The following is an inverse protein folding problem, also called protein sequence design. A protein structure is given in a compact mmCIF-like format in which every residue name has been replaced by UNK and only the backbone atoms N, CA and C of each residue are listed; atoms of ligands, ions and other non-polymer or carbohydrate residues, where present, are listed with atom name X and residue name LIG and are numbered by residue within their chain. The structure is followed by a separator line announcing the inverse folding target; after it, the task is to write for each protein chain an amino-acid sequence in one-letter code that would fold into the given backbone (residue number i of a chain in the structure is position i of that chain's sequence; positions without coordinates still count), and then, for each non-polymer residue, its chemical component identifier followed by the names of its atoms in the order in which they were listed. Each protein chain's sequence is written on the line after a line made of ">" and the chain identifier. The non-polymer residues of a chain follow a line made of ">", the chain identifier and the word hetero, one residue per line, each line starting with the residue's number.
data_IF_743515599065
#
_entry.id   IF_743515599065
#
_cell.length_a   1.000
_cell.length_b   1.000
_cell.length_c   1.000
_cell.angle_alpha   90.00
_cell.angle_beta   90.00
_cell.angle_gamma   90.00
#
_symmetry.space_group_name_H-M   'P 1'
#
loop_
_entity.id
_entity.type
_entity.pdbx_description
1 polymer ?
#
# COMPACT_ATOMS: atom_id res chain seq x y z
N UNK A 1 15.00 19.07 -20.32
CA UNK A 1 15.93 17.74 -19.83
C UNK A 1 15.46 16.69 -20.60
N UNK A 2 16.41 15.85 -21.01
CA UNK A 2 16.06 15.03 -21.94
C UNK A 2 16.82 13.41 -20.99
N UNK A 3 16.60 13.21 -19.82
CA UNK A 3 16.96 11.73 -18.94
C UNK A 3 16.14 11.08 -19.15
N UNK A 4 17.05 9.72 -19.95
CA UNK A 4 16.55 8.52 -20.08
C UNK A 4 15.82 7.73 -18.82
N UNK A 5 15.02 7.31 -18.59
CA UNK A 5 14.10 6.34 -17.46
C UNK A 5 15.21 5.61 -17.18
N UNK A 6 16.04 4.68 -18.10
CA UNK A 6 17.15 3.89 -17.34
C UNK A 6 17.75 4.48 -16.60
N UNK A 7 18.17 5.88 -16.67
CA UNK A 7 19.32 6.28 -15.67
C UNK A 7 18.75 6.63 -14.72
N UNK A 8 17.51 6.93 -14.51
CA UNK A 8 16.51 7.85 -13.52
C UNK A 8 16.53 6.34 -12.26
N UNK A 9 16.19 4.93 -12.92
CA UNK A 9 16.10 4.04 -12.29
C UNK A 9 17.74 3.47 -11.58
N UNK A 10 18.75 3.66 -12.31
CA UNK A 10 20.13 3.40 -12.10
C UNK A 10 20.25 4.15 -10.91
N UNK A 11 20.14 5.72 -10.60
CA UNK A 11 20.36 6.24 -10.08
C UNK A 11 19.93 6.13 -8.55
N UNK A 12 18.26 5.94 -8.51
CA UNK A 12 17.32 5.59 -7.36
C UNK A 12 17.86 4.32 -6.63
N UNK A 13 18.28 3.46 -7.46
CA UNK A 13 19.05 2.38 -6.90
C UNK A 13 19.53 2.34 -5.76
N UNK A 14 19.00 1.51 -4.77
CA UNK A 14 20.59 1.96 -3.33
C UNK A 14 20.44 2.74 -2.58
N UNK A 15 19.11 3.80 -2.76
CA UNK A 15 19.57 4.99 -1.64
C UNK A 15 17.90 4.02 -0.88
N UNK A 16 18.89 4.47 0.80
CA UNK A 16 17.76 3.70 1.99
C UNK A 16 17.52 4.94 2.50
N UNK A 17 16.01 5.21 2.48
CA UNK A 17 15.37 5.93 2.83
C UNK A 17 14.29 5.42 3.68
N UNK A 18 14.59 5.74 5.46
CA UNK A 18 13.71 5.84 6.16
C UNK A 18 12.21 6.02 6.40
N UNK A 19 11.00 5.70 7.13
CA UNK A 19 11.00 4.36 6.98
C UNK A 19 10.72 3.45 6.08
N UNK A 20 11.36 2.52 6.07
CA UNK A 20 11.31 0.89 4.51
C UNK A 20 9.36 0.60 5.46
N UNK A 21 9.18 -0.40 4.43
CA UNK A 21 7.86 -0.87 4.43
C UNK A 21 6.74 -1.31 3.54
N UNK A 22 6.06 -1.65 3.90
CA UNK A 22 4.63 -2.38 2.51
C UNK A 22 3.98 -1.63 2.05
N UNK A 23 3.74 -1.90 0.92
CA UNK A 23 3.72 -0.88 -0.21
C UNK A 23 1.73 -1.66 -0.48
N UNK A 24 1.11 -0.59 0.71
CA UNK A 24 -0.33 -1.46 -0.04
C UNK A 24 -1.25 -0.05 -0.84
N UNK A 25 -2.05 -1.02 -1.88
CA UNK A 25 -1.79 -0.47 -3.14
C UNK A 25 -1.19 -0.96 -5.05
N UNK A 26 0.03 -1.63 -4.69
CA UNK A 26 0.71 -1.76 -6.23
C UNK A 26 0.13 -3.09 -6.29
N UNK A 27 -0.20 -3.06 -7.64
CA UNK A 27 -0.44 -4.49 -8.23
C UNK A 27 0.71 -5.64 -7.95
N UNK A 28 1.85 -5.37 -8.64
CA UNK A 28 3.23 -5.78 -8.98
C UNK A 28 4.05 -5.62 -7.63
N UNK A 29 4.05 -4.76 -6.66
CA UNK A 29 5.07 -4.49 -5.79
C UNK A 29 4.43 -4.37 -4.13
N UNK A 30 4.81 -5.43 -3.47
CA UNK A 30 4.33 -5.23 -2.14
C UNK A 30 5.08 -4.63 -1.39
N UNK A 31 6.50 -5.05 -1.32
CA UNK A 31 7.59 -4.59 -0.22
C UNK A 31 8.35 -3.59 -1.49
N UNK A 32 8.89 -3.03 -0.48
CA UNK A 32 10.20 -1.50 -0.88
C UNK A 32 11.27 -1.31 0.30
N UNK A 33 12.60 -1.44 -0.24
CA UNK A 33 13.30 -1.12 0.84
C UNK A 33 14.10 0.48 0.83
N UNK A 34 13.14 1.10 -0.10
CA UNK A 34 13.01 2.71 0.09
C UNK A 34 12.07 3.45 -0.92
N UNK A 35 11.79 5.03 -1.25
CA UNK A 35 10.70 5.64 -1.98
C UNK A 35 11.60 5.70 -3.08
N UNK A 36 13.18 5.31 -3.26
CA UNK A 36 13.80 5.36 -4.55
C UNK A 36 13.58 3.76 -5.07
N UNK A 37 13.62 3.11 -4.56
CA UNK A 37 13.26 1.27 -5.01
C UNK A 37 12.27 1.11 -5.63
N UNK A 38 10.90 2.46 -5.19
CA UNK A 38 9.99 1.64 -5.48
C UNK A 38 9.56 2.64 -6.74
N UNK A 39 10.13 3.66 -7.36
CA UNK A 39 10.34 4.61 -8.15
C UNK A 39 10.58 4.01 -9.34
N UNK A 40 12.36 3.39 -9.02
CA UNK A 40 12.57 2.80 -9.94
C UNK A 40 12.05 1.71 -10.52
N UNK A 41 11.59 0.47 -9.91
CA UNK A 41 10.57 -0.78 -10.29
C UNK A 41 9.62 0.06 -10.60
N UNK A 42 9.02 1.26 -10.88
CA UNK A 42 7.45 1.91 -11.37
C UNK A 42 7.78 1.88 -13.05
N UNK A 43 9.17 2.40 -13.00
CA UNK A 43 9.74 2.80 -14.29
C UNK A 43 10.07 1.51 -14.93
N UNK A 44 10.51 0.51 -14.48
CA UNK A 44 10.74 -0.69 -15.06
C UNK A 44 9.76 -1.30 -15.44
N UNK A 45 8.68 -1.38 -14.66
CA UNK A 45 7.22 -1.49 -15.19
C UNK A 45 6.71 -1.17 -15.97
N UNK A 46 6.46 0.45 -16.41
CA UNK A 46 6.41 1.04 -17.25
C UNK A 46 7.38 0.98 -18.56
N UNK A 47 8.09 0.44 -18.76
CA UNK A 47 9.05 0.10 -19.39
C UNK A 47 8.87 -1.57 -20.18
N UNK A 48 7.74 -2.00 -19.39
CA UNK A 48 7.60 -3.45 -19.72
C UNK A 48 8.73 -4.56 -18.75
N UNK A 49 9.46 -4.37 -17.84
CA UNK A 49 10.66 -4.83 -17.44
C UNK A 49 9.96 -6.01 -15.88
N UNK A 50 9.19 -6.49 -15.81
CA UNK A 50 8.71 -7.03 -14.34
C UNK A 50 9.55 -7.87 -13.47
N UNK A 51 11.18 -7.81 -14.32
CA UNK A 51 11.75 -8.70 -13.49
C UNK A 51 12.20 -8.58 -12.39
N UNK A 52 11.95 -7.81 -11.67
CA UNK A 52 11.91 -6.87 -10.63
C UNK A 52 10.63 -7.04 -8.87
N UNK A 53 9.51 -7.37 -9.77
CA UNK A 53 8.43 -7.27 -9.62
C UNK A 53 8.19 -8.65 -8.12
N UNK A 54 7.45 -8.63 -7.36
CA UNK A 54 7.25 -9.59 -6.64
C UNK A 54 5.80 -11.11 -6.81
N UNK A 55 5.13 -9.84 -7.66
CA UNK A 55 4.23 -10.88 -8.40
C UNK A 55 4.52 -10.64 -9.58
N UNK A 56 4.49 -11.37 -11.09
CA UNK A 56 4.64 -11.04 -11.79
C UNK A 56 3.09 -11.50 -12.37
N UNK A 57 2.95 -10.25 -13.66
CA UNK A 57 2.01 -10.35 -14.57
C UNK A 57 1.66 -11.56 -15.23
N UNK A 58 0.52 -11.82 -15.25
CA UNK A 58 -0.14 -13.02 -15.99
C UNK A 58 -0.12 -12.64 -17.57
N UNK A 59 0.77 -13.51 -18.67
CA UNK A 59 0.82 -12.97 -19.95
C UNK A 59 -0.36 -12.41 -20.75
N UNK A 60 -1.67 -12.47 -20.29
CA UNK A 60 -2.99 -11.68 -20.80
C UNK A 60 -3.25 -10.51 -20.55
N UNK A 61 -2.10 -9.54 -19.50
CA UNK A 61 -2.58 -8.36 -19.22
C UNK A 61 -1.38 -7.32 -19.93
N UNK A 62 -1.00 -7.81 -21.13
CA UNK A 62 0.32 -6.83 -21.23
C UNK A 62 -0.67 -6.09 -22.29
N UNK A 63 -1.53 -6.51 -22.79
CA UNK A 63 -2.34 -5.26 -23.90
C UNK A 63 -3.12 -4.35 -23.11
N UNK A 64 -3.71 -4.23 -21.65
CA UNK A 64 -4.26 -3.46 -21.36
C UNK A 64 -3.18 -2.17 -20.94
N UNK A 65 -1.66 -2.43 -20.72
CA UNK A 65 -1.18 -0.79 -20.53
C UNK A 65 -0.80 0.34 -21.23
N UNK A 66 -2.06 0.50 -21.59
CA UNK A 66 -2.14 2.02 -22.42
C UNK A 66 -2.14 2.85 -21.12
N UNK A 67 -1.43 3.73 -21.00
CA UNK A 67 -1.57 5.16 -19.73
C UNK A 67 -3.00 5.48 -19.42
N UNK A 68 -3.62 5.38 -18.56
CA UNK A 68 -4.49 5.95 -17.97
C UNK A 68 -3.68 6.86 -17.39
N UNK A 69 -3.19 8.11 -17.95
CA UNK A 69 -3.36 9.65 -16.69
C UNK A 69 -4.56 9.78 -17.20
N UNK A 70 -5.64 9.17 -16.57
CA UNK A 70 -6.93 9.64 -15.74
C UNK A 70 -6.38 11.15 -15.34
N UNK A 71 -6.25 12.27 -16.36
CA UNK A 71 -6.37 13.33 -15.38
C UNK A 71 -7.47 13.32 -14.45
N UNK A 72 -7.72 13.07 -13.32
CA UNK A 72 -8.35 13.14 -12.17
C UNK A 72 -8.82 14.99 -12.46
N UNK A 73 -10.55 14.46 -12.93
CA UNK A 73 -10.77 16.17 -12.79
C UNK A 73 -11.59 16.26 -11.47
N UNK A 74 -10.72 17.13 -10.47
CA UNK A 74 -11.74 17.81 -9.53
C UNK A 74 -13.56 17.57 -9.98
N UNK A 75 -14.12 17.33 -10.22
CA UNK A 75 -15.18 17.07 -10.52
C UNK A 75 -15.81 16.05 -9.28
N UNK A 76 -16.56 16.86 -8.25
CA UNK A 76 -17.21 15.93 -7.09
C UNK A 76 -18.12 15.09 -7.59
N UNK A 77 -18.06 13.87 -7.29
CA UNK A 77 -18.95 13.06 -7.55
C UNK A 77 -19.38 12.66 -6.18
N UNK A 78 -20.92 12.38 -5.88
CA UNK A 78 -21.75 12.39 -4.66
C UNK A 78 -21.53 10.67 -4.37
N UNK A 79 -21.40 10.75 -3.46
CA UNK A 79 -21.28 8.83 -2.40
C UNK A 79 -22.66 7.97 -2.87
N UNK A 80 -22.82 7.59 -4.26
CA UNK A 80 -23.77 6.40 -4.10
C UNK A 80 -23.64 5.45 -5.90
N UNK A 81 -23.25 4.31 -5.16
CA UNK A 81 -23.48 3.09 -5.64
C UNK A 81 -22.09 2.54 -7.28
N UNK A 82 -21.39 1.68 -6.42
CA UNK A 82 -20.74 0.61 -7.47
C UNK A 82 -19.90 -0.65 -6.40
N UNK A 83 -20.56 -1.62 -6.05
CA UNK A 83 -20.23 -2.90 -5.32
C UNK A 83 -18.81 -3.38 -6.23
N UNK A 84 -18.27 -4.08 -5.21
CA UNK A 84 -16.78 -4.64 -5.30
C UNK A 84 -16.76 -5.37 -3.81
N UNK A 85 -17.27 -6.32 -3.93
CA UNK A 85 -17.40 -6.83 -2.45
C UNK A 85 -16.50 -8.52 -2.54
N UNK A 86 -15.84 -8.03 -1.46
CA UNK A 86 -15.16 -9.70 -1.32
C UNK A 86 -15.61 -9.87 0.57
N UNK A 87 -16.44 -10.73 0.63
CA UNK A 87 -16.76 -11.04 1.69
C UNK A 87 -16.20 -11.43 2.69
N UNK A 88 -16.19 -10.85 3.76
CA UNK A 88 -15.33 -11.51 4.75
C UNK A 88 -16.03 -10.04 6.08
N UNK A 89 -17.00 -10.56 6.65
CA UNK A 89 -18.16 -9.56 7.41
C UNK A 89 -16.85 -9.03 8.38
N UNK A 90 -17.21 -7.15 8.46
CA UNK A 90 -16.98 -6.94 9.74
C UNK A 90 -17.03 -4.90 9.61
N UNK A 91 -17.41 -4.69 9.98
CA UNK A 91 -16.77 -2.66 10.53
C UNK A 91 -16.08 -2.14 9.81
N UNK A 92 -16.28 -1.04 9.23
CA UNK A 92 -15.86 -0.09 8.70
C UNK A 92 -14.47 0.10 9.55
N UNK A 93 -12.99 -0.62 8.87
CA UNK A 93 -11.78 -0.44 9.11
C UNK A 93 -11.65 1.01 10.04
N UNK A 94 -12.55 2.36 9.65
CA UNK A 94 -12.52 3.16 10.21
C UNK A 94 -12.92 3.55 11.64
N UNK A 95 -14.41 3.06 11.59
CA UNK A 95 -14.53 2.93 13.34
C UNK A 95 -13.99 1.93 14.20
N UNK A 96 -13.06 0.72 13.47
CA UNK A 96 -12.62 0.45 14.38
C UNK A 96 -11.36 1.17 15.03
N UNK A 97 -10.52 1.76 14.24
CA UNK A 97 -9.34 2.79 14.75
C UNK A 97 -10.33 3.61 15.37
N UNK A 98 -11.15 4.38 15.28
CA UNK A 98 -11.93 5.33 15.94
C UNK A 98 -11.97 4.81 17.69
N UNK A 99 -12.36 3.71 17.66
CA UNK A 99 -13.09 2.87 18.50
C UNK A 99 -12.07 2.70 19.40
N UNK A 100 -10.49 1.85 18.86
CA UNK A 100 -9.46 1.79 19.81
C UNK A 100 -8.56 2.70 20.11
N UNK A 101 -8.50 4.25 19.41
CA UNK A 101 -8.04 4.89 19.92
C UNK A 101 -9.27 5.89 20.59
N UNK A 102 -10.34 5.89 21.30
CA UNK A 102 -10.60 6.22 22.03
C UNK A 102 -11.08 5.66 23.16
N UNK A 103 -10.68 4.50 23.22
CA UNK A 103 -11.17 3.23 24.19
C UNK A 103 -10.04 2.38 24.48
N UNK A 104 -8.72 2.33 23.58
CA UNK A 104 -8.05 1.40 23.51
C UNK A 104 -6.52 1.65 24.51
N UNK A 105 -5.45 1.16 24.92
CA UNK A 105 -4.65 1.08 25.35
C UNK A 105 -3.38 1.06 24.87
N UNK A 106 -2.57 2.18 24.27
CA UNK A 106 -1.83 2.35 23.72
C UNK A 106 -0.29 1.19 24.09
N UNK A 107 0.02 0.24 22.80
CA UNK A 107 1.01 -0.94 23.02
C UNK A 107 2.35 -0.36 22.40
N UNK A 108 3.54 0.35 23.77
CA UNK A 108 4.83 0.56 23.01
C UNK A 108 5.32 -0.59 22.83
N UNK A 109 6.56 -0.67 21.99
CA UNK A 109 7.23 -1.63 21.81
C UNK A 109 6.47 -3.20 20.66
N UNK A 110 5.19 -2.76 20.02
CA UNK A 110 4.47 -4.11 18.85
C UNK A 110 4.56 -3.14 17.86
N UNK A 111 4.75 -4.12 16.77
CA UNK A 111 4.63 -3.29 14.97
C UNK A 111 3.85 -4.53 14.69
N UNK A 112 2.87 -3.21 14.11
CA UNK A 112 2.16 -4.22 12.82
C UNK A 112 2.53 -4.84 11.56
N UNK A 113 1.98 -6.03 11.97
CA UNK A 113 2.22 -6.65 10.73
C UNK A 113 2.29 -7.02 9.06
N UNK A 114 1.29 -5.77 9.31
CA UNK A 114 0.90 -5.26 7.85
C UNK A 114 1.48 -4.14 7.00
N UNK A 115 1.59 -2.73 8.08
CA UNK A 115 2.16 -2.16 7.60
C UNK A 115 3.81 -1.63 8.04
N UNK A 116 4.06 -2.35 9.22
CA UNK A 116 5.12 -1.64 10.18
C UNK A 116 5.04 -0.62 10.70
N UNK A 117 3.05 -0.30 11.53
CA UNK A 117 3.19 0.53 12.31
C UNK A 117 3.35 0.32 13.40
N UNK A 118 4.20 1.43 14.00
CA UNK A 118 4.52 1.10 16.15
C UNK A 118 3.09 1.51 16.81
N UNK A 119 1.63 2.27 15.48
CA UNK A 119 0.80 3.05 16.74
C UNK A 119 -0.15 1.89 16.51
N UNK A 120 0.42 0.75 17.47
CA UNK A 120 -0.74 -0.32 17.97
C UNK A 120 -1.30 -0.32 19.42
N UNK A 121 -2.49 -0.25 19.26
CA UNK A 121 -3.72 -0.44 20.69
C UNK A 121 -4.25 -1.75 21.17
N UNK A 122 -4.48 -1.72 22.21
CA UNK A 122 -5.12 -2.90 22.59
C UNK A 122 -6.57 -2.49 23.02
N UNK A 123 -7.54 -3.33 22.05
CA UNK A 123 -8.99 -2.86 22.45
C UNK A 123 -9.64 -4.10 22.96
N UNK A 124 -9.52 -4.73 24.05
CA UNK A 124 -9.80 -6.03 24.28
C UNK A 124 -8.99 -7.14 24.13
N UNK A 125 -9.29 -8.08 23.99
CA UNK A 125 -8.57 -8.95 23.72
C UNK A 125 -7.57 -8.96 21.79
N UNK A 126 -8.17 -8.26 21.62
CA UNK A 126 -7.33 -7.75 19.93
C UNK A 126 -6.15 -6.84 20.15
N UNK A 127 -5.33 -6.46 19.14
CA UNK A 127 -4.53 -5.75 18.86
C UNK A 127 -5.23 -4.82 17.53
N UNK A 128 -4.99 -3.76 17.56
CA UNK A 128 -5.83 -2.84 16.76
C UNK A 128 -4.29 -1.96 16.02
N UNK A 129 -4.24 -1.81 14.63
CA UNK A 129 -3.54 -0.71 14.12
C UNK A 129 -3.65 0.52 13.61
N UNK A 130 -3.71 1.54 14.38
CA UNK A 130 -4.31 2.68 14.48
C UNK A 130 -3.71 3.29 12.66
N UNK A 131 -3.35 2.99 12.06
CA UNK A 131 -2.68 2.96 10.23
C UNK A 131 -3.50 2.68 9.41
N UNK A 132 -3.71 1.31 9.84
CA UNK A 132 -4.31 0.37 8.66
C UNK A 132 -5.59 -0.33 9.22
N UNK A 133 -5.73 -0.39 10.17
CA UNK A 133 -7.42 -1.24 11.12
C UNK A 133 -6.92 -2.60 10.83
N UNK A 134 -5.74 -3.12 10.66
CA UNK A 134 -5.50 -4.64 10.89
C UNK A 134 -5.12 -4.96 12.44
N UNK A 135 -6.48 -6.06 12.55
CA UNK A 135 -6.60 -6.47 13.81
C UNK A 135 -5.53 -7.64 14.35
N UNK A 136 -5.49 -7.95 15.82
CA UNK A 136 -4.15 -9.62 16.46
C UNK A 136 -4.96 -9.70 16.79
N UNK A 137 -4.80 -11.46 17.44
CA UNK A 137 -4.65 -11.45 18.35
C UNK A 137 -6.47 -11.93 19.17
N UNK A 138 -7.18 -11.63 18.10
CA UNK A 138 -8.57 -11.80 18.41
C UNK A 138 -8.66 -13.09 18.94
N UNK A 139 -9.53 -14.12 19.82
CA UNK A 139 -10.44 -15.08 20.00
C UNK A 139 -11.41 -14.77 20.19
#
# INVERSE_FOLDING_TARGET
>A
YRIPADDISKMLRGQKYEPYGFVSKHPYIKHVTSISDLISKIIDIEMGDFSRCQIKPEVNELDNFHPAYREVPLKGVNPSDADFDPSYGSMSSKDLIKDAEENGEKLYGSVCSNCSSTRMVMNGTCKVCLDCGTTTGCS
#
